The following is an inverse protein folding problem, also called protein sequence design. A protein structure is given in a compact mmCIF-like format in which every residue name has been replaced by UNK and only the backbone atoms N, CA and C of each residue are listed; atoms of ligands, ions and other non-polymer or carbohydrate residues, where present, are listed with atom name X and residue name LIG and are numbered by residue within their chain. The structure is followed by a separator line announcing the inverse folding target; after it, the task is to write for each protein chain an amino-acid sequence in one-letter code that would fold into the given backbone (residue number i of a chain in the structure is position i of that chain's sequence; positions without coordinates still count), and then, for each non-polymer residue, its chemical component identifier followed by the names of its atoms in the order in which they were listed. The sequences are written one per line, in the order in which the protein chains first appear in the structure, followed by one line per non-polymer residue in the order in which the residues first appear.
data_IF_436228724139
#
_entry.id   IF_436228724139
#
_cell.length_a   1.000
_cell.length_b   1.000
_cell.length_c   1.000
_cell.angle_alpha   90.00
_cell.angle_beta   90.00
_cell.angle_gamma   90.00
#
_symmetry.space_group_name_H-M   'P 1'
#
loop_
_entity.id
_entity.type
_entity.pdbx_description
1 polymer ?
#
# COMPACT_ATOMS: atom_id res chain seq x y z
N UNK A 1 -29.69 -45.18 -28.95
CA UNK A 1 -29.49 -45.40 -30.47
C UNK A 1 -29.71 -44.67 -31.48
N UNK A 2 -28.02 -43.25 -31.68
CA UNK A 2 -28.74 -41.98 -31.91
C UNK A 2 -27.33 -41.56 -32.92
N UNK A 3 -27.94 -41.67 -34.08
CA UNK A 3 -26.52 -41.57 -34.95
C UNK A 3 -26.45 -40.24 -35.18
N UNK A 4 -24.90 -40.35 -35.91
CA UNK A 4 -24.20 -39.22 -36.26
C UNK A 4 -24.59 -38.47 -37.45
N UNK A 5 -24.45 -37.09 -37.50
CA UNK A 5 -24.61 -35.87 -38.04
C UNK A 5 -23.56 -35.58 -38.90
N UNK A 6 -23.06 -35.94 -39.80
CA UNK A 6 -21.78 -35.65 -40.96
C UNK A 6 -21.93 -34.58 -41.57
N UNK A 7 -21.48 -33.43 -41.62
CA UNK A 7 -21.46 -32.57 -42.25
C UNK A 7 -20.49 -31.36 -42.74
N UNK A 8 -20.14 -32.28 -44.07
CA UNK A 8 -19.11 -31.28 -44.78
C UNK A 8 -20.04 -30.48 -45.93
N UNK A 9 -19.50 -29.55 -46.90
CA UNK A 9 -18.43 -28.38 -46.69
C UNK A 9 -19.49 -27.29 -48.02
N UNK A 10 -19.49 -26.11 -47.41
CA UNK A 10 -20.25 -25.15 -48.60
C UNK A 10 -19.13 -24.19 -49.13
N UNK A 11 -18.61 -24.24 -50.33
CA UNK A 11 -17.51 -23.65 -50.90
C UNK A 11 -18.61 -22.00 -51.04
N UNK A 12 -17.82 -21.01 -50.39
CA UNK A 12 -18.35 -19.33 -51.68
C UNK A 12 -17.18 -18.77 -51.88
N UNK A 13 -16.93 -19.16 -52.90
CA UNK A 13 -15.55 -17.85 -53.92
C UNK A 13 -16.12 -16.88 -53.63
N UNK A 14 -15.85 -16.23 -52.96
CA UNK A 14 -16.11 -14.31 -53.77
C UNK A 14 -14.25 -13.68 -53.78
N UNK A 15 -13.91 -13.68 -55.28
CA UNK A 15 -12.90 -13.57 -55.90
C UNK A 15 -13.29 -11.76 -56.49
N UNK A 16 -12.54 -11.13 -55.21
CA UNK A 16 -12.05 -9.32 -55.76
C UNK A 16 -11.32 -8.79 -55.92
N UNK A 17 -10.90 -9.35 -57.13
CA UNK A 17 -8.85 -8.94 -57.25
C UNK A 17 -8.59 -7.17 -57.30
N UNK A 18 -7.54 -7.01 -56.72
CA UNK A 18 -6.73 -5.82 -56.18
C UNK A 18 -5.31 -6.21 -56.30
N UNK A 19 -4.79 -6.04 -58.02
CA UNK A 19 -3.81 -6.09 -57.77
C UNK A 19 -2.67 -5.47 -57.30
N UNK A 20 -2.06 -6.25 -56.59
CA UNK A 20 -0.62 -5.72 -55.74
C UNK A 20 0.62 -7.24 -56.01
N UNK A 21 0.91 -7.47 -57.24
CA UNK A 21 2.09 -8.00 -57.02
C UNK A 21 3.38 -6.71 -56.65
N UNK A 22 4.33 -7.22 -55.80
CA UNK A 22 5.17 -8.02 -55.63
C UNK A 22 6.31 -8.18 -54.00
N UNK A 23 6.67 -9.56 -54.12
CA UNK A 23 7.77 -9.33 -53.00
C UNK A 23 7.85 -9.30 -52.08
N UNK A 24 7.36 -10.85 -50.97
CA UNK A 24 7.97 -10.76 -49.84
C UNK A 24 7.29 -12.32 -49.64
N UNK A 25 7.27 -13.73 -50.35
CA UNK A 25 6.69 -15.22 -50.26
C UNK A 25 7.84 -15.35 -48.99
N UNK A 26 8.04 -15.19 -47.90
CA UNK A 26 8.38 -15.70 -46.44
C UNK A 26 8.21 -17.31 -46.42
N UNK A 27 8.83 -17.84 -47.16
CA UNK A 27 8.33 -19.44 -47.25
C UNK A 27 8.53 -19.69 -45.53
N UNK A 28 7.33 -19.58 -44.95
CA UNK A 28 6.51 -20.50 -43.62
C UNK A 28 7.13 -21.54 -43.46
N UNK A 29 8.22 -22.08 -43.43
CA UNK A 29 8.09 -23.37 -43.12
C UNK A 29 7.60 -23.65 -42.03
N UNK A 30 6.96 -24.70 -41.62
CA UNK A 30 5.80 -24.67 -40.40
C UNK A 30 7.11 -25.35 -39.23
N UNK A 31 7.15 -25.05 -38.19
CA UNK A 31 7.85 -25.28 -37.50
C UNK A 31 7.66 -27.17 -37.38
N UNK A 32 8.23 -27.95 -36.86
CA UNK A 32 8.01 -29.24 -37.00
C UNK A 32 7.58 -29.01 -35.50
N UNK A 33 6.06 -29.62 -35.29
CA UNK A 33 5.22 -29.38 -34.29
C UNK A 33 5.40 -29.87 -32.95
N UNK A 34 6.72 -30.66 -32.92
CA UNK A 34 7.05 -30.44 -31.06
C UNK A 34 8.21 -29.08 -30.82
N UNK A 35 9.02 -28.50 -31.94
CA UNK A 35 9.44 -27.02 -31.87
C UNK A 35 8.20 -25.96 -31.55
N UNK A 36 7.11 -25.59 -32.47
CA UNK A 36 6.16 -24.97 -32.52
C UNK A 36 5.57 -25.50 -30.60
N UNK A 37 5.15 -26.47 -30.33
CA UNK A 37 4.54 -26.32 -28.98
C UNK A 37 6.18 -26.36 -28.09
N UNK A 38 6.82 -26.71 -28.07
CA UNK A 38 8.40 -26.03 -27.28
C UNK A 38 8.13 -24.63 -27.22
N UNK A 39 7.60 -23.78 -27.86
CA UNK A 39 7.78 -22.65 -28.05
C UNK A 39 6.41 -21.86 -27.77
N UNK A 40 5.77 -22.70 -27.89
CA UNK A 40 4.14 -22.43 -26.97
C UNK A 40 4.32 -22.18 -25.85
N UNK A 41 5.12 -23.51 -25.08
CA UNK A 41 4.36 -23.93 -23.98
C UNK A 41 5.61 -23.17 -22.98
N UNK A 42 7.16 -22.48 -23.75
CA UNK A 42 7.73 -21.69 -23.16
C UNK A 42 7.27 -20.28 -22.68
N UNK A 43 6.86 -19.85 -23.94
CA UNK A 43 6.20 -18.39 -23.99
C UNK A 43 4.66 -18.40 -23.08
N UNK A 44 4.11 -19.34 -22.31
CA UNK A 44 2.77 -19.74 -22.05
C UNK A 44 3.84 -19.58 -20.24
N UNK A 45 4.40 -20.14 -19.75
CA UNK A 45 5.67 -20.32 -18.75
C UNK A 45 6.07 -18.85 -18.79
N UNK A 46 6.58 -18.15 -19.47
CA UNK A 46 7.34 -16.81 -19.70
C UNK A 46 6.19 -15.84 -18.72
N UNK A 47 4.79 -16.23 -19.37
CA UNK A 47 3.49 -15.28 -19.23
C UNK A 47 3.22 -15.58 -17.90
N UNK A 48 2.87 -17.18 -17.34
CA UNK A 48 2.93 -17.03 -15.82
C UNK A 48 3.68 -16.31 -15.15
N UNK A 49 5.44 -16.66 -15.34
CA UNK A 49 6.15 -15.60 -14.52
C UNK A 49 6.11 -14.48 -14.19
N UNK A 50 5.75 -13.39 -15.44
CA UNK A 50 5.66 -12.38 -15.59
C UNK A 50 4.20 -11.95 -14.77
N UNK A 51 3.36 -12.64 -14.76
CA UNK A 51 2.53 -12.43 -13.68
C UNK A 51 2.40 -12.41 -12.74
N UNK A 52 2.99 -13.50 -12.32
CA UNK A 52 3.40 -13.43 -10.68
C UNK A 52 4.83 -12.00 -10.31
N UNK A 53 5.74 -11.82 -11.42
CA UNK A 53 6.46 -10.82 -10.74
C UNK A 53 5.61 -9.26 -10.85
N UNK A 54 4.80 -9.04 -11.79
CA UNK A 54 3.52 -8.20 -11.59
C UNK A 54 2.74 -7.66 -10.23
N UNK A 55 2.07 -9.20 -9.48
CA UNK A 55 1.48 -9.05 -8.66
C UNK A 55 2.64 -8.65 -7.56
N UNK A 56 3.71 -9.18 -7.44
CA UNK A 56 4.43 -9.17 -6.60
C UNK A 56 5.19 -7.47 -6.64
N UNK A 57 4.96 -7.03 -7.31
CA UNK A 57 5.43 -5.22 -8.03
C UNK A 57 4.37 -4.93 -7.33
N UNK A 58 2.62 -5.01 -7.73
CA UNK A 58 1.90 -4.48 -6.98
C UNK A 58 1.88 -4.42 -5.35
N UNK A 59 2.32 -5.40 -4.50
CA UNK A 59 2.13 -5.62 -3.83
C UNK A 59 3.08 -4.85 -2.82
N UNK A 60 4.14 -4.64 -3.39
CA UNK A 60 5.25 -4.06 -2.97
C UNK A 60 5.02 -1.86 -3.29
N UNK A 61 4.28 -1.54 -4.30
CA UNK A 61 3.56 -0.46 -4.65
C UNK A 61 2.55 -0.32 -3.54
N UNK A 62 1.52 -0.72 -3.59
CA UNK A 62 0.58 -0.60 -2.68
C UNK A 62 1.32 -0.55 -1.21
N UNK A 63 1.91 -1.59 -0.37
CA UNK A 63 2.42 -1.29 0.88
C UNK A 63 3.54 0.08 0.99
N UNK A 64 3.79 0.71 -0.38
CA UNK A 64 4.79 1.89 -0.11
C UNK A 64 3.59 2.73 -0.48
N UNK A 65 2.30 2.93 -1.02
CA UNK A 65 1.45 3.92 -0.85
C UNK A 65 0.55 4.33 0.55
N UNK A 66 0.24 2.83 1.35
CA UNK A 66 -0.02 3.24 2.77
C UNK A 66 1.32 4.00 3.26
N UNK A 67 2.17 4.31 2.40
CA UNK A 67 3.54 4.95 3.57
C UNK A 67 4.03 5.99 2.98
N UNK A 68 3.14 6.99 2.04
CA UNK A 68 3.04 8.25 1.26
C UNK A 68 2.06 8.99 1.23
N UNK A 69 1.76 9.22 2.58
CA UNK A 69 1.95 10.93 2.88
C UNK A 69 3.18 11.14 3.43
N UNK A 70 4.42 10.70 2.88
CA UNK A 70 5.40 11.22 3.66
C UNK A 70 5.56 12.48 3.92
N UNK A 71 4.48 13.19 4.96
CA UNK A 71 4.97 14.54 5.73
C UNK A 71 6.71 14.51 5.57
N UNK A 72 6.87 14.82 4.83
CA UNK A 72 9.02 14.86 5.52
C UNK A 72 9.08 15.92 6.07
N UNK A 73 8.86 16.60 5.91
CA UNK A 73 9.36 17.96 6.63
C UNK A 73 7.91 17.94 7.61
N UNK A 74 8.61 18.75 8.66
CA UNK A 74 8.21 19.11 10.21
C UNK A 74 7.15 20.70 9.85
N UNK A 75 6.01 20.64 9.70
CA UNK A 75 5.38 21.27 9.82
C UNK A 75 6.02 22.60 10.64
N UNK A 76 5.71 24.03 10.50
CA UNK A 76 6.10 25.23 10.92
C UNK A 76 5.46 25.16 12.36
N UNK A 77 6.12 25.73 13.29
CA UNK A 77 5.13 26.00 14.64
C UNK A 77 5.17 24.80 15.63
N UNK A 78 5.50 23.92 15.42
CA UNK A 78 4.85 22.57 15.88
C UNK A 78 6.49 22.29 17.07
N UNK A 79 5.97 22.03 18.21
CA UNK A 79 6.73 22.18 19.55
C UNK A 79 7.96 20.60 19.01
N UNK A 80 8.63 21.18 19.98
CA UNK A 80 10.03 20.15 19.97
C UNK A 80 9.68 18.83 20.89
N UNK A 81 10.00 17.80 21.33
CA UNK A 81 9.74 16.67 21.65
C UNK A 81 10.81 15.93 22.32
N UNK A 82 10.46 15.15 23.48
CA UNK A 82 9.53 15.13 23.80
C UNK A 82 8.95 16.74 24.80
N UNK A 83 7.87 16.58 25.02
CA UNK A 83 7.24 17.56 26.00
C UNK A 83 7.50 17.53 27.33
N UNK A 84 7.86 18.37 28.03
CA UNK A 84 8.41 18.26 29.33
C UNK A 84 7.27 19.62 30.17
N UNK A 85 6.25 19.83 29.70
CA UNK A 85 5.30 21.18 30.92
C UNK A 85 4.23 20.88 30.24
N UNK A 86 3.25 21.08 31.36
CA UNK A 86 1.62 21.07 30.58
C UNK A 86 1.35 22.16 29.52
N UNK A 87 1.92 23.49 29.49
CA UNK A 87 1.84 24.47 28.92
C UNK A 87 2.30 23.69 27.36
N UNK A 88 3.17 23.51 27.24
CA UNK A 88 3.71 22.56 26.05
C UNK A 88 2.81 21.36 25.84
N UNK A 89 2.10 20.56 26.54
CA UNK A 89 1.17 19.70 26.32
C UNK A 89 -0.59 20.39 25.55
N UNK A 90 -0.64 21.60 26.09
CA UNK A 90 -2.02 22.37 26.13
C UNK A 90 -1.90 23.34 24.37
N UNK A 91 -0.47 23.28 24.27
CA UNK A 91 -0.23 23.79 22.97
C UNK A 91 -0.25 22.61 21.55
N UNK A 92 0.07 21.34 22.16
CA UNK A 92 0.33 20.40 21.36
C UNK A 92 -1.36 20.06 21.01
N UNK A 93 -2.05 19.86 22.16
CA UNK A 93 -3.16 19.71 21.41
C UNK A 93 -4.53 20.42 20.82
N UNK A 94 -3.95 22.07 21.12
CA UNK A 94 -4.15 22.93 19.82
C UNK A 94 -4.05 22.80 18.57
N UNK A 95 -2.61 22.59 18.51
CA UNK A 95 -2.06 22.44 16.83
C UNK A 95 -2.55 21.30 16.26
N UNK A 96 -3.01 20.13 17.39
CA UNK A 96 -3.62 19.18 16.27
C UNK A 96 -4.74 19.13 15.49
N UNK A 97 -5.37 20.30 16.25
CA UNK A 97 -6.43 20.81 15.18
C UNK A 97 -6.47 20.49 13.87
N UNK A 98 -5.20 21.17 13.84
CA UNK A 98 -4.69 21.30 12.17
C UNK A 98 -4.66 19.83 11.61
N UNK A 99 -5.22 19.39 10.70
CA UNK A 99 -5.38 17.82 9.78
C UNK A 99 -3.76 17.85 9.20
N UNK A 100 -3.53 18.80 8.68
CA UNK A 100 -1.72 18.67 8.79
C UNK A 100 -1.27 18.18 9.65
N UNK A 101 -0.89 18.86 10.89
CA UNK A 101 0.21 18.49 12.10
C UNK A 101 -0.60 17.15 12.58
N UNK A 102 -2.13 16.48 12.31
CA UNK A 102 -2.26 15.31 12.72
C UNK A 102 -2.07 14.19 12.04
N UNK A 103 -1.94 14.42 10.66
CA UNK A 103 -1.31 13.61 10.17
C UNK A 103 0.19 13.69 10.10
N UNK A 104 0.76 14.48 9.99
CA UNK A 104 2.68 14.94 10.28
C UNK A 104 2.90 13.63 11.44
N UNK A 105 1.86 13.90 12.75
CA UNK A 105 2.08 12.99 14.17
C UNK A 105 1.88 11.38 14.11
N UNK A 106 0.65 11.26 13.04
CA UNK A 106 0.33 10.01 13.16
C UNK A 106 1.23 9.30 11.71
N UNK A 107 1.98 9.74 10.94
CA UNK A 107 2.89 9.21 10.40
C UNK A 107 4.18 9.29 10.47
N UNK A 108 4.85 9.75 11.59
CA UNK A 108 5.54 9.90 12.39
C UNK A 108 5.57 8.83 13.62
N UNK A 109 4.78 8.84 14.24
CA UNK A 109 4.36 8.24 15.15
C UNK A 109 4.81 6.73 14.03
N UNK A 110 3.67 6.15 13.19
CA UNK A 110 3.60 4.98 12.43
C UNK A 110 5.10 4.13 12.03
N UNK A 111 6.26 5.27 12.42
CA UNK A 111 7.48 5.09 11.64
C UNK A 111 8.01 4.06 13.42
N UNK A 112 7.52 4.48 14.42
CA UNK A 112 7.62 3.71 16.04
C UNK A 112 7.37 2.50 16.08
N UNK A 113 8.52 1.24 15.63
CA UNK A 113 8.16 0.35 16.02
C UNK A 113 7.81 -0.47 17.16
N UNK A 114 8.10 -1.55 17.93
CA UNK A 114 8.09 -2.21 18.68
C UNK A 114 7.72 -3.58 18.74
N UNK A 115 7.83 -5.02 19.67
CA UNK A 115 7.65 -5.95 19.26
C UNK A 115 6.09 -6.67 19.39
N UNK A 116 5.51 -5.51 19.98
CA UNK A 116 4.01 -5.82 20.66
C UNK A 116 3.24 -4.38 20.80
N UNK A 117 2.05 -4.28 20.47
CA UNK A 117 1.12 -3.07 20.46
C UNK A 117 1.24 -2.50 21.69
N UNK A 118 1.56 -3.08 22.83
CA UNK A 118 1.97 -2.27 24.29
C UNK A 118 3.22 -1.92 24.37
N UNK A 119 4.37 -2.52 23.79
CA UNK A 119 5.16 -2.19 23.27
C UNK A 119 5.61 -0.37 22.27
N UNK A 120 4.80 -1.11 21.72
CA UNK A 120 5.14 0.47 19.84
C UNK A 120 4.30 1.89 21.03
N UNK A 121 2.74 1.39 21.83
CA UNK A 121 2.24 2.76 22.71
C UNK A 121 2.95 3.14 23.44
N UNK A 122 3.72 2.43 23.81
CA UNK A 122 4.67 2.91 25.44
C UNK A 122 6.10 3.80 24.39
N UNK A 123 6.49 3.51 23.49
CA UNK A 123 7.68 3.95 22.55
C UNK A 123 7.07 5.14 21.92
N UNK A 124 5.94 5.15 21.81
CA UNK A 124 4.90 6.64 21.07
C UNK A 124 4.88 7.60 22.73
N UNK A 125 4.71 7.01 23.45
CA UNK A 125 4.49 7.81 24.93
C UNK A 125 5.99 8.62 25.30
N UNK A 126 6.85 7.64 24.80
CA UNK A 126 8.13 8.13 25.28
C UNK A 126 8.84 9.22 24.61
N UNK A 127 8.64 9.08 23.01
CA UNK A 127 8.91 9.92 22.05
C UNK A 127 8.10 11.17 22.38
N UNK A 128 6.87 11.24 22.77
CA UNK A 128 6.32 12.37 22.53
C UNK A 128 6.02 12.77 24.30
N UNK A 129 6.06 12.12 25.36
CA UNK A 129 5.97 12.91 26.73
C UNK A 129 7.22 12.36 27.81
N UNK A 130 7.64 13.71 28.15
CA UNK A 130 8.67 13.54 29.53
C UNK A 130 8.46 12.60 30.34
N UNK A 131 9.08 11.67 30.91
CA UNK A 131 8.56 10.98 32.18
C UNK A 131 7.82 11.85 33.07
N UNK A 132 8.28 13.21 33.71
CA UNK A 132 8.48 14.13 34.33
C UNK A 132 6.41 14.32 33.86
N UNK A 133 6.51 14.94 32.48
CA UNK A 133 4.89 15.34 31.94
C UNK A 133 3.91 14.00 31.85
N UNK A 134 4.77 12.68 32.04
CA UNK A 134 3.36 11.51 31.80
C UNK A 134 2.83 11.75 33.18
N UNK A 135 3.84 11.93 34.41
CA UNK A 135 3.31 11.40 35.79
C UNK A 135 2.17 12.22 36.43
N UNK A 136 1.68 13.23 35.52
CA UNK A 136 0.23 14.40 35.73
C UNK A 136 -1.24 13.41 35.27
N UNK A 137 -0.85 12.09 34.27
CA UNK A 137 -2.07 11.38 33.42
C UNK A 137 -2.00 10.28 34.21
N UNK A 138 -3.30 9.76 33.81
CA UNK A 138 -3.77 8.45 33.85
C UNK A 138 -4.91 8.29 32.27
N UNK A 139 -5.18 7.02 32.33
CA UNK A 139 -6.31 6.64 31.56
C UNK A 139 -7.63 7.61 31.86
N UNK A 140 -7.92 7.33 33.08
CA UNK A 140 -9.14 7.60 33.35
C UNK A 140 -10.00 9.02 33.84
N UNK A 141 -8.62 9.71 34.58
CA UNK A 141 -8.39 11.02 35.16
C UNK A 141 -8.92 10.95 36.36
N UNK A 142 -8.51 9.77 37.46
CA UNK A 142 -8.50 9.31 38.49
C UNK A 142 -7.88 10.23 39.60
N UNK A 143 -8.02 10.83 40.67
CA UNK A 143 -7.20 10.48 41.98
C UNK A 143 -6.09 12.11 42.05
N UNK A 144 -6.97 12.93 41.22
CA UNK A 144 -6.64 14.82 40.65
C UNK A 144 -5.47 14.44 39.62
N UNK A 145 -5.61 13.35 38.84
CA UNK A 145 -4.71 13.56 37.59
C UNK A 145 -5.68 13.60 36.36
N UNK A 146 -4.82 14.06 34.87
CA UNK A 146 -6.22 14.35 33.73
C UNK A 146 -5.72 13.09 33.44
N UNK A 147 -7.01 13.01 32.91
CA UNK A 147 -7.91 12.27 31.99
C UNK A 147 -7.32 11.97 30.53
N UNK A 148 -6.47 10.93 30.38
CA UNK A 148 -5.68 11.08 28.96
C UNK A 148 -6.70 10.32 27.69
N UNK A 149 -7.60 9.45 28.32
CA UNK A 149 -8.41 8.95 26.92
C UNK A 149 -9.15 9.92 25.90
N UNK A 150 -9.45 11.11 26.53
CA UNK A 150 -10.12 12.35 25.68
C UNK A 150 -8.92 12.81 25.04
N UNK A 151 -7.84 12.92 25.37
CA UNK A 151 -6.75 13.69 24.49
C UNK A 151 -6.55 13.54 22.85
N UNK A 152 -6.10 14.58 22.30
CA UNK A 152 -6.05 14.74 20.79
C UNK A 152 -4.65 13.80 20.64
N UNK A 153 -3.91 13.98 21.52
CA UNK A 153 -2.51 13.01 21.27
C UNK A 153 -2.73 11.57 21.15
N UNK A 154 -3.66 11.08 22.28
CA UNK A 154 -4.15 10.24 22.07
C UNK A 154 -4.99 9.49 21.01
N UNK A 155 -5.87 10.01 20.52
CA UNK A 155 -6.35 9.82 18.84
C UNK A 155 -5.44 9.82 17.76
N UNK A 156 -4.26 10.65 17.90
CA UNK A 156 -2.85 10.32 16.85
C UNK A 156 -2.56 8.93 17.00
N UNK A 157 -2.40 8.30 18.61
CA UNK A 157 -1.80 7.08 19.13
C UNK A 157 -3.03 5.82 18.17
N UNK A 158 -3.79 6.45 18.53
CA UNK A 158 -5.07 5.34 18.14
C UNK A 158 -5.22 4.87 16.46
N UNK A 159 -4.85 6.21 15.65
CA UNK A 159 -5.08 6.35 14.55
C UNK A 159 -3.96 5.59 13.45
N UNK A 160 -2.48 6.05 14.07
CA UNK A 160 -1.58 5.18 13.35
C UNK A 160 -1.38 3.53 13.69
N UNK A 161 -2.31 3.10 13.95
CA UNK A 161 -2.76 1.81 14.66
C UNK A 161 -3.90 1.41 13.89
N UNK A 162 -4.82 1.54 13.40
CA UNK A 162 -5.88 1.70 13.07
C UNK A 162 -6.73 0.57 14.04
N UNK A 163 -6.82 0.84 15.29
CA UNK A 163 -8.04 -0.18 16.23
C UNK A 163 -9.24 0.62 15.59
#
# INVERSE_FOLDING_TARGET
METDKECQPIDKTFNSGCSIETSCKKNFVPLPETEFQRVVLSYLQSIEITYEQILSKINILLRNKDSTQIITSKPEGLPELPLSTMEQFQEMETLLDTEENYNYYRTRLASIGGENQRSCVMSMLKFLLSNKLATYFNWAGRKNKIAFKNKKIMNVIYGTYNL
#
